data_IF_586979321486
#
_entry.id   IF_586979321486
#
_cell.length_a   1.000
_cell.length_b   1.000
_cell.length_c   1.000
_cell.angle_alpha   90.00
_cell.angle_beta   90.00
_cell.angle_gamma   90.00
#
_symmetry.space_group_name_H-M   'P 1'
#
loop_
_entity.id
_entity.type
_entity.pdbx_description
1 polymer ?
#
# COMPACT_ATOMS: atom_id res chain seq x y z
N UNK A 1 0.50 -29.36 -2.99
CA UNK A 1 1.30 -28.91 -3.88
C UNK A 1 2.33 -27.68 -3.31
N UNK A 2 3.38 -27.39 -3.50
CA UNK A 2 4.39 -25.70 -3.07
C UNK A 2 4.30 -24.99 -3.96
N UNK A 3 4.65 -24.06 -3.22
CA UNK A 3 4.64 -22.90 -4.54
C UNK A 3 5.54 -23.05 -5.88
N UNK A 4 5.82 -22.72 -6.70
CA UNK A 4 6.33 -23.29 -8.28
C UNK A 4 6.30 -21.76 -8.92
N UNK A 5 7.09 -21.68 -10.02
CA UNK A 5 7.22 -21.10 -10.42
C UNK A 5 5.74 -20.35 -11.91
N UNK A 6 5.55 -21.63 -12.19
CA UNK A 6 4.39 -21.27 -12.83
C UNK A 6 2.77 -20.59 -12.24
N UNK A 7 3.13 -20.93 -10.99
CA UNK A 7 2.12 -20.27 -9.92
C UNK A 7 2.70 -18.81 -9.60
N UNK A 8 4.03 -18.72 -9.89
CA UNK A 8 4.17 -16.89 -9.68
C UNK A 8 4.06 -16.36 -11.29
N UNK A 9 3.90 -17.04 -12.57
CA UNK A 9 3.90 -16.63 -13.26
C UNK A 9 1.92 -15.86 -13.23
N UNK A 10 1.28 -16.81 -12.89
CA UNK A 10 0.37 -16.53 -12.83
C UNK A 10 -0.35 -15.30 -11.77
N UNK A 11 0.48 -14.78 -10.98
CA UNK A 11 0.53 -13.64 -9.89
C UNK A 11 0.92 -12.44 -10.81
N UNK A 12 2.29 -12.69 -11.46
CA UNK A 12 2.31 -11.57 -12.45
C UNK A 12 1.28 -11.14 -13.73
N UNK A 13 0.92 -12.23 -13.93
CA UNK A 13 -0.06 -11.73 -15.13
C UNK A 13 -1.55 -10.56 -14.07
N UNK A 14 -1.74 -10.71 -13.39
CA UNK A 14 -2.16 -9.73 -12.77
C UNK A 14 -1.48 -8.19 -12.87
N UNK A 15 -0.70 -7.69 -12.93
CA UNK A 15 0.45 -6.85 -12.99
C UNK A 15 0.09 -6.07 -14.42
N UNK A 16 0.38 -4.83 -14.53
CA UNK A 16 0.23 -4.44 -15.83
C UNK A 16 1.50 -4.23 -16.51
N UNK A 17 1.32 -4.62 -17.92
CA UNK A 17 2.67 -5.62 -18.85
C UNK A 17 3.94 -4.47 -18.79
N UNK A 18 3.41 -3.08 -18.74
CA UNK A 18 4.28 -2.05 -18.58
C UNK A 18 5.23 -1.97 -17.42
N UNK A 19 4.75 -2.83 -16.66
CA UNK A 19 5.26 -2.69 -15.17
C UNK A 19 6.83 -3.91 -15.33
N UNK A 20 6.94 -4.42 -16.26
CA UNK A 20 7.80 -5.62 -16.33
C UNK A 20 8.59 -5.88 -17.64
N UNK A 21 8.27 -4.90 -18.55
CA UNK A 21 8.55 -4.43 -20.33
C UNK A 21 10.37 -3.49 -20.10
N UNK A 22 10.44 -2.65 -19.13
CA UNK A 22 11.68 -2.18 -19.14
C UNK A 22 11.94 -2.86 -17.59
N UNK A 23 13.81 -2.28 -17.27
CA UNK A 23 14.18 -2.36 -15.96
C UNK A 23 13.46 -1.75 -14.87
N UNK A 24 13.44 -2.90 -13.68
CA UNK A 24 12.46 -2.30 -12.36
C UNK A 24 13.60 -2.87 -11.17
N UNK A 25 12.97 -2.49 -10.15
CA UNK A 25 13.75 -2.62 -8.63
C UNK A 25 13.13 -3.25 -8.06
N UNK A 26 13.69 -4.07 -6.96
CA UNK A 26 13.28 -4.90 -5.67
C UNK A 26 13.83 -4.88 -4.29
N UNK A 27 12.83 -4.45 -3.49
CA UNK A 27 13.37 -4.46 -2.29
C UNK A 27 14.02 -5.67 -1.53
N UNK A 28 14.85 -5.78 -0.90
CA UNK A 28 15.41 -7.22 -0.70
C UNK A 28 16.20 -6.98 0.61
N UNK A 29 15.61 -7.63 1.71
CA UNK A 29 15.77 -7.80 3.29
C UNK A 29 16.40 -9.05 3.30
N UNK A 30 17.08 -10.21 2.72
CA UNK A 30 17.41 -10.87 2.59
C UNK A 30 16.67 -12.19 3.78
N UNK A 31 15.28 -11.64 3.80
CA UNK A 31 14.46 -12.61 4.61
C UNK A 31 13.84 -14.00 3.45
N UNK A 32 13.44 -14.90 3.63
CA UNK A 32 12.52 -16.09 3.01
C UNK A 32 11.79 -15.41 1.69
N UNK A 33 11.12 -14.25 2.50
CA UNK A 33 10.37 -13.75 1.50
C UNK A 33 10.30 -13.17 -0.07
N UNK A 34 11.44 -12.09 0.55
CA UNK A 34 12.56 -11.15 -0.07
C UNK A 34 13.15 -12.12 -1.28
N UNK A 35 13.74 -12.97 -0.90
CA UNK A 35 14.64 -13.72 -1.31
C UNK A 35 14.06 -15.30 -2.37
N UNK A 36 12.92 -15.24 -2.20
CA UNK A 36 12.17 -16.04 -3.10
C UNK A 36 11.64 -14.99 -3.98
N UNK A 37 11.19 -13.48 -3.67
CA UNK A 37 10.53 -12.78 -4.77
C UNK A 37 11.93 -12.44 -5.52
N UNK A 38 13.24 -12.22 -5.64
CA UNK A 38 13.94 -11.88 -5.85
C UNK A 38 14.41 -12.74 -7.06
N UNK A 39 14.75 -14.16 -6.88
CA UNK A 39 14.93 -15.40 -7.64
C UNK A 39 13.97 -15.78 -8.82
N UNK A 40 12.45 -15.72 -8.02
CA UNK A 40 11.34 -15.72 -9.46
C UNK A 40 11.48 -14.78 -10.25
N UNK A 41 11.68 -13.33 -9.58
CA UNK A 41 12.21 -12.23 -10.81
C UNK A 41 12.83 -12.75 -11.69
N UNK A 42 13.86 -12.77 -11.10
CA UNK A 42 15.51 -13.53 -12.06
C UNK A 42 15.39 -14.21 -12.98
N UNK A 43 14.33 -15.38 -12.50
CA UNK A 43 13.64 -16.47 -13.40
C UNK A 43 13.48 -16.25 -14.92
N UNK A 44 12.66 -14.49 -14.39
CA UNK A 44 11.24 -14.28 -15.37
C UNK A 44 12.45 -13.49 -15.94
N UNK A 45 13.21 -12.28 -15.45
CA UNK A 45 14.19 -11.84 -16.31
C UNK A 45 15.23 -12.16 -17.17
N UNK A 46 15.63 -13.79 -17.08
CA UNK A 46 16.03 -14.30 -17.81
C UNK A 46 15.95 -14.33 -19.49
N UNK A 47 14.49 -15.07 -19.26
CA UNK A 47 13.54 -15.27 -20.42
C UNK A 47 13.59 -13.50 -21.63
N UNK A 48 13.39 -12.82 -20.48
CA UNK A 48 13.02 -11.57 -21.36
C UNK A 48 14.16 -10.38 -21.23
N UNK A 49 15.43 -10.71 -20.89
CA UNK A 49 16.52 -9.69 -21.00
C UNK A 49 16.35 -8.35 -20.31
N UNK A 50 15.90 -8.86 -19.18
CA UNK A 50 15.28 -7.69 -18.20
C UNK A 50 16.46 -6.89 -16.93
N UNK A 51 16.62 -5.85 -17.02
CA UNK A 51 17.51 -6.14 -15.98
C UNK A 51 16.78 -5.47 -14.55
N UNK A 52 17.40 -6.28 -13.47
CA UNK A 52 16.94 -6.19 -12.20
C UNK A 52 17.51 -5.12 -11.14
N UNK A 53 17.08 -4.41 -10.45
CA UNK A 53 18.19 -3.17 -9.52
C UNK A 53 17.06 -3.85 -7.76
N UNK A 54 18.41 -4.92 -7.41
CA UNK A 54 18.07 -5.35 -6.20
C UNK A 54 18.06 -4.08 -4.96
N UNK A 55 17.86 -3.47 -3.86
CA UNK A 55 17.98 -2.91 -3.44
C UNK A 55 18.09 -3.48 -1.93
N UNK A 56 19.29 -3.51 -1.07
CA UNK A 56 18.98 -3.59 0.77
C UNK A 56 19.14 -2.66 1.41
N UNK A 57 18.47 -2.12 2.51
CA UNK A 57 18.12 -1.17 2.71
C UNK A 57 19.20 -1.27 4.30
N UNK A 58 20.44 -1.25 4.91
CA UNK A 58 20.68 -0.83 5.88
C UNK A 58 20.10 -0.25 6.61
N UNK A 59 19.18 -0.23 7.63
CA UNK A 59 18.80 0.55 8.54
C UNK A 59 19.90 1.39 9.91
N UNK A 60 20.97 0.39 10.08
CA UNK A 60 22.22 1.04 11.07
C UNK A 60 21.61 1.48 12.50
N UNK A 61 20.46 0.33 12.92
CA UNK A 61 20.16 0.43 14.09
C UNK A 61 20.32 -0.73 15.02
N UNK A 62 21.35 -1.44 14.68
CA UNK A 62 21.93 -2.54 15.38
C UNK A 62 23.61 -2.62 14.62
N UNK A 63 24.67 -2.85 15.77
CA UNK A 63 25.71 -3.16 15.03
C UNK A 63 25.82 -3.98 13.80
N UNK A 64 25.17 -5.48 13.64
CA UNK A 64 25.47 -6.32 12.75
C UNK A 64 24.36 -6.52 11.20
N UNK A 65 24.00 -4.68 11.80
CA UNK A 65 23.25 -4.77 10.10
C UNK A 65 23.61 -4.82 8.97
N UNK A 66 24.69 -4.35 9.28
CA UNK A 66 25.53 -3.80 7.78
C UNK A 66 26.00 -5.34 7.31
N UNK A 67 26.89 -6.25 8.45
CA UNK A 67 27.27 -7.53 7.66
C UNK A 67 26.24 -8.04 7.22
N UNK A 68 25.50 -7.89 7.84
CA UNK A 68 23.51 -8.79 6.89
C UNK A 68 23.58 -8.39 5.76
N UNK A 69 23.57 -6.82 5.88
CA UNK A 69 22.99 -6.47 4.36
C UNK A 69 24.08 -6.67 4.07
N UNK A 70 25.75 -6.93 4.01
CA UNK A 70 26.62 -7.20 2.80
C UNK A 70 26.52 -8.81 2.47
N UNK A 71 25.93 -10.00 3.58
CA UNK A 71 25.97 -11.12 3.50
C UNK A 71 24.71 -11.45 2.56
N UNK A 72 23.67 -10.33 2.10
CA UNK A 72 22.51 -10.40 1.27
C UNK A 72 23.23 -10.44 -0.30
N UNK A 73 24.13 -9.35 -0.37
CA UNK A 73 24.55 -8.68 -1.15
C UNK A 73 25.60 -9.82 -2.21
N UNK A 74 26.18 -10.55 -1.43
CA UNK A 74 26.98 -11.70 -1.36
C UNK A 74 25.69 -12.98 -2.31
N UNK A 75 24.66 -13.30 -1.66
CA UNK A 75 23.80 -14.25 -2.36
C UNK A 75 23.10 -13.60 -3.49
N UNK A 76 23.09 -12.40 -3.56
CA UNK A 76 22.37 -11.84 -4.74
C UNK A 76 23.18 -11.69 -6.15
N UNK A 77 24.43 -11.79 -5.66
CA UNK A 77 25.64 -11.80 -7.09
C UNK A 77 25.70 -13.81 -8.09
N UNK A 78 25.10 -14.25 -7.50
CA UNK A 78 24.42 -15.40 -7.71
C UNK A 78 23.34 -15.34 -8.74
N UNK A 79 22.50 -14.45 -8.90
CA UNK A 79 21.23 -14.45 -9.91
C UNK A 79 21.62 -13.77 -11.07
N UNK A 80 21.27 -14.12 -12.29
CA UNK A 80 21.31 -13.59 -13.46
C UNK A 80 20.72 -12.56 -13.40
N UNK A 81 21.42 -11.26 -14.44
CA UNK A 81 20.57 -9.84 -14.60
C UNK A 81 20.11 -9.09 -13.52
N UNK A 82 20.50 -9.49 -12.31
CA UNK A 82 20.72 -8.81 -10.75
C UNK A 82 21.62 -7.25 -10.59
N UNK A 83 21.44 -6.54 -10.74
CA UNK A 83 22.73 -5.21 -10.04
C UNK A 83 22.47 -5.10 -8.49
N UNK A 84 22.76 -5.46 -7.54
CA UNK A 84 23.14 -5.33 -5.87
C UNK A 84 23.52 -3.40 -5.67
N UNK A 85 22.42 -2.58 -4.81
CA UNK A 85 22.94 -1.94 -3.84
C UNK A 85 22.59 -1.95 -2.63
N UNK A 86 23.84 -1.62 -1.63
CA UNK A 86 23.40 -1.43 -0.21
C UNK A 86 23.26 -0.03 -0.22
N UNK A 87 21.53 0.37 0.91
CA UNK A 87 21.17 1.41 0.67
C UNK A 87 21.40 1.74 2.50
N UNK A 88 22.58 2.33 2.88
CA UNK A 88 22.47 2.60 3.97
C UNK A 88 22.13 4.22 4.83
N UNK A 89 21.05 3.76 5.77
CA UNK A 89 20.24 5.10 6.29
C UNK A 89 21.24 5.85 7.83
N UNK A 90 22.04 7.15 6.76
CA UNK A 90 22.93 7.61 7.38
C UNK A 90 22.36 8.34 8.57
N UNK A 91 22.66 8.98 9.45
CA UNK A 91 22.72 10.34 10.50
C UNK A 91 22.24 9.68 12.40
N UNK A 92 21.39 10.64 13.05
CA UNK A 92 21.66 10.15 13.99
C UNK A 92 19.52 9.53 13.86
N UNK A 93 19.52 8.54 15.00
CA UNK A 93 18.42 7.89 14.60
C UNK A 93 17.25 8.42 15.82
N UNK A 94 15.73 8.69 15.22
CA UNK A 94 14.74 8.92 16.27
C UNK A 94 14.48 8.15 17.10
N UNK A 95 14.20 9.03 18.92
CA UNK A 95 14.57 7.82 19.71
C UNK A 95 12.54 7.93 19.92
N UNK A 96 12.04 8.05 19.07
CA UNK A 96 10.72 7.71 19.00
C UNK A 96 10.22 7.16 17.55
N UNK A 97 9.04 6.40 17.49
CA UNK A 97 8.31 5.92 16.33
C UNK A 97 9.03 5.80 15.22
N UNK A 98 10.01 4.64 16.24
CA UNK A 98 11.72 4.55 15.25
C UNK A 98 11.15 3.42 14.01
N UNK A 99 10.42 2.53 14.28
CA UNK A 99 9.58 1.75 12.86
C UNK A 99 9.12 2.67 11.93
N UNK A 100 8.29 3.51 12.42
CA UNK A 100 7.77 4.71 11.07
C UNK A 100 8.61 5.37 10.58
N UNK A 101 9.86 5.97 11.49
CA UNK A 101 10.53 6.53 10.66
C UNK A 101 11.87 5.89 9.86
N UNK A 102 11.81 4.50 10.15
CA UNK A 102 12.95 3.59 9.68
C UNK A 102 12.14 3.05 8.23
N UNK A 103 10.70 2.68 8.47
CA UNK A 103 9.82 3.01 6.98
C UNK A 103 9.74 4.51 6.49
N UNK A 104 10.45 5.21 6.36
CA UNK A 104 9.79 6.61 5.73
C UNK A 104 11.49 6.68 4.83
N UNK A 105 12.33 6.32 5.70
CA UNK A 105 13.56 6.50 5.13
C UNK A 105 14.25 5.32 4.38
N UNK A 106 13.60 3.89 4.80
CA UNK A 106 13.53 2.98 3.39
C UNK A 106 12.85 3.46 1.98
N UNK A 107 11.50 3.82 2.39
CA UNK A 107 11.28 4.70 0.65
C UNK A 107 12.20 5.41 0.53
N UNK A 108 12.71 6.49 0.99
CA UNK A 108 13.08 7.40 0.71
C UNK A 108 14.23 7.18 0.04
N UNK A 109 15.33 6.74 0.67
CA UNK A 109 16.85 5.86 0.08
C UNK A 109 16.38 5.12 -1.09
N UNK A 110 15.40 4.27 -1.16
CA UNK A 110 15.21 3.39 -2.03
C UNK A 110 14.31 4.16 -3.72
N UNK A 111 13.58 5.80 -3.39
CA UNK A 111 12.83 6.44 -4.09
C UNK A 111 14.26 7.42 -5.04
N UNK A 112 15.33 7.47 -4.14
CA UNK A 112 16.50 8.24 -4.64
C UNK A 112 17.43 7.36 -5.78
N UNK A 113 17.70 6.02 -5.16
CA UNK A 113 18.09 5.00 -5.90
C UNK A 113 17.62 4.56 -7.04
N UNK A 114 15.95 4.42 -7.32
CA UNK A 114 16.09 4.00 -8.19
C UNK A 114 15.62 5.24 -9.49
N UNK A 115 15.63 6.24 -8.62
CA UNK A 115 15.65 7.79 -9.72
C UNK A 115 16.96 8.18 -10.61
N UNK A 116 18.14 7.14 -9.55
CA UNK A 116 19.94 7.24 -10.34
C UNK A 116 19.80 6.11 -11.24
N UNK A 117 18.71 5.04 -11.30
CA UNK A 117 18.72 4.04 -12.10
C UNK A 117 17.77 3.86 -13.30
N UNK A 118 16.85 5.00 -13.25
CA UNK A 118 16.57 5.04 -13.86
C UNK A 118 15.04 4.08 -14.57
N UNK A 119 14.10 3.83 -12.95
CA UNK A 119 13.28 2.36 -12.62
C UNK A 119 12.23 3.19 -11.80
N UNK A 120 11.19 3.16 -12.55
CA UNK A 120 9.51 3.46 -12.04
C UNK A 120 8.74 2.34 -10.48
N UNK A 121 9.06 1.05 -11.19
CA UNK A 121 8.74 0.20 -11.10
C UNK A 121 9.22 -0.98 -9.19
N UNK A 122 8.57 -0.59 -7.89
CA UNK A 122 9.38 -1.63 -7.38
C UNK A 122 8.82 -2.63 -6.89
N UNK A 123 9.35 -3.73 -6.72
CA UNK A 123 8.83 -4.95 -6.56
C UNK A 123 8.81 -4.70 -4.94
N UNK A 124 7.92 -5.42 -3.89
CA UNK A 124 7.88 -6.05 -2.58
C UNK A 124 7.46 -7.48 -2.23
N UNK A 125 8.10 -8.09 -1.32
CA UNK A 125 7.52 -9.41 -1.20
C UNK A 125 6.76 -9.38 -0.04
N UNK A 126 5.73 -8.44 0.13
CA UNK A 126 4.42 -8.84 0.66
C UNK A 126 3.32 -9.76 0.45
N UNK A 127 3.09 -10.85 1.78
CA UNK A 127 2.34 -12.14 1.13
C UNK A 127 1.30 -12.09 1.83
N UNK A 128 0.39 -12.86 2.04
CA UNK A 128 -0.84 -13.43 2.06
C UNK A 128 -1.46 -13.08 4.03
N UNK A 129 -0.07 -13.36 4.71
CA UNK A 129 0.11 -13.31 6.04
C UNK A 129 0.12 -11.91 6.37
N UNK A 130 1.00 -11.14 5.47
CA UNK A 130 0.86 -9.37 5.65
C UNK A 130 -0.60 -9.04 5.51
N UNK A 131 -1.45 -9.73 4.54
CA UNK A 131 -2.39 -9.07 4.02
C UNK A 131 -3.51 -9.26 5.61
N UNK A 132 -3.69 -10.56 5.72
CA UNK A 132 -4.17 -10.78 7.22
C UNK A 132 -4.05 -9.79 8.00
N UNK A 133 -3.00 -9.46 8.50
CA UNK A 133 -2.18 -8.49 9.61
C UNK A 133 -2.94 -7.08 9.22
N UNK A 134 -2.58 -6.77 7.67
CA UNK A 134 -3.17 -5.20 7.69
C UNK A 134 -4.46 -5.06 7.85
N UNK A 135 -5.31 -6.54 7.61
CA UNK A 135 -6.91 -6.49 7.55
C UNK A 135 -6.75 -6.20 8.81
N UNK A 136 -6.89 -6.74 10.30
CA UNK A 136 -7.00 -7.09 11.24
C UNK A 136 -6.57 -5.77 12.65
N UNK A 137 -5.08 -5.21 11.90
CA UNK A 137 -5.01 -3.86 12.12
C UNK A 137 -6.16 -3.21 12.02
N UNK A 138 -6.48 -3.02 11.01
CA UNK A 138 -6.94 -2.46 10.41
C UNK A 138 -8.29 -2.00 10.63
N UNK A 139 -9.24 -3.59 11.03
CA UNK A 139 -10.59 -3.76 11.74
C UNK A 139 -10.00 -3.34 12.80
N UNK A 140 -9.50 -3.18 14.05
CA UNK A 140 -9.15 -2.90 15.24
C UNK A 140 -8.84 -1.83 15.73
N UNK A 141 -8.76 -0.39 14.22
CA UNK A 141 -8.59 0.79 14.21
C UNK A 141 -10.56 1.39 14.00
N UNK A 142 -10.95 0.25 13.36
CA UNK A 142 -12.71 0.58 12.74
C UNK A 142 -12.65 1.52 11.71
N UNK A 143 -11.71 1.06 11.10
CA UNK A 143 -11.04 1.76 9.54
C UNK A 143 -12.95 0.86 8.47
N UNK A 144 -12.84 2.08 7.72
CA UNK A 144 -13.80 1.66 6.74
C UNK A 144 -13.49 0.92 5.76
N UNK A 145 -14.16 0.81 4.80
CA UNK A 145 -14.48 0.17 3.21
C UNK A 145 -12.60 -0.02 2.83
N UNK A 146 -12.35 0.94 2.50
CA UNK A 146 -11.07 1.64 2.22
C UNK A 146 -9.52 1.08 2.90
N UNK A 147 -9.80 1.43 4.17
CA UNK A 147 -8.91 0.72 5.27
C UNK A 147 -9.27 -1.81 4.79
N UNK A 148 -10.16 -1.60 5.16
CA UNK A 148 -10.24 -3.11 5.18
C UNK A 148 -10.12 -3.86 4.02
N UNK A 149 -10.08 -3.28 2.55
CA UNK A 149 -9.81 -3.90 1.73
C UNK A 149 -8.48 -3.90 1.65
N UNK A 150 -6.47 -4.12 2.73
CA UNK A 150 -5.88 -3.71 2.81
C UNK A 150 -4.94 -3.68 1.89
N UNK A 151 -3.98 -4.16 1.65
CA UNK A 151 -2.75 -3.69 0.59
C UNK A 151 -3.41 -4.05 -0.63
N UNK A 152 -3.30 -3.36 -1.70
CA UNK A 152 -3.62 -3.41 -3.06
C UNK A 152 -2.30 -4.05 -3.82
N UNK A 153 -2.29 -4.73 -4.89
CA UNK A 153 -1.08 -5.81 -5.46
C UNK A 153 -0.17 -4.32 -6.50
N UNK A 154 -1.18 -3.20 -6.93
CA UNK A 154 -0.21 -2.15 -7.19
C UNK A 154 -0.70 -0.87 -6.99
N UNK A 155 0.43 -0.01 -6.37
CA UNK A 155 0.22 1.13 -5.37
C UNK A 155 0.88 1.84 -6.25
N UNK A 156 0.44 3.37 -6.65
CA UNK A 156 1.13 4.29 -6.49
C UNK A 156 1.66 5.25 -5.29
N UNK A 157 2.52 5.39 -5.63
CA UNK A 157 3.26 6.31 -4.40
C UNK A 157 3.74 7.30 -4.58
N UNK A 158 3.51 8.82 -4.44
CA UNK A 158 4.24 9.85 -5.48
C UNK A 158 5.48 9.27 -6.58
N UNK A 159 6.27 9.08 -6.71
CA UNK A 159 6.91 9.27 -8.24
C UNK A 159 7.09 7.51 -8.74
N UNK A 160 6.97 6.32 -8.00
CA UNK A 160 7.14 5.23 -7.90
C UNK A 160 5.84 4.58 -8.04
N UNK A 161 5.50 3.36 -8.40
CA UNK A 161 4.62 2.22 -8.28
C UNK A 161 5.16 1.25 -7.44
N UNK A 162 4.40 0.73 -6.74
CA UNK A 162 4.66 -0.27 -5.47
C UNK A 162 4.09 -1.48 -6.71
N UNK A 163 4.53 -3.20 -6.51
CA UNK A 163 4.59 -4.17 -7.29
C UNK A 163 4.12 -5.33 -5.76
N UNK A 164 2.98 -5.83 -5.61
CA UNK A 164 2.84 -7.18 -4.27
C UNK A 164 2.25 -7.82 -5.61
N UNK A 165 3.41 -8.79 -5.93
CA UNK A 165 2.78 -9.79 -6.85
C UNK A 165 2.45 -11.33 -5.53
N UNK A 166 3.01 -11.25 -4.50
CA UNK A 166 3.03 -12.78 -3.62
C UNK A 166 1.55 -12.11 -2.75
N UNK A 167 0.81 -11.56 -2.71
CA UNK A 167 -0.16 -11.16 -2.13
C UNK A 167 -1.05 -12.01 -1.15
N UNK A 168 -1.18 -13.28 -2.33
CA UNK A 168 -2.34 -14.21 -1.91
C UNK A 168 -1.64 -15.50 -1.51
N UNK A 169 0.03 -15.50 -1.75
CA UNK A 169 0.83 -16.61 -1.91
C UNK A 169 1.30 -16.72 0.10
N UNK A 170 0.97 -17.87 0.58
CA UNK A 170 1.55 -18.33 1.83
C UNK A 170 2.70 -17.81 2.37
N UNK A 171 3.00 -17.58 3.04
CA UNK A 171 4.64 -17.57 3.80
C UNK A 171 5.43 -19.08 3.84
N UNK A 172 4.50 -19.52 4.02
CA UNK A 172 4.90 -21.19 4.40
C UNK A 172 5.38 -21.95 2.51
N UNK A 173 4.87 -21.45 1.88
CA UNK A 173 5.01 -21.56 0.50
C UNK A 173 5.82 -20.67 0.14
N UNK A 174 6.45 -19.89 0.50
CA UNK A 174 7.59 -18.78 -0.23
C UNK A 174 8.76 -19.49 1.06
N UNK A 175 8.53 -19.94 2.10
CA UNK A 175 10.16 -20.98 2.51
C UNK A 175 10.33 -21.55 2.38
N UNK A 176 9.53 -22.93 2.04
CA UNK A 176 9.03 -24.20 1.20
C UNK A 176 10.09 -24.04 -0.18
N UNK A 177 9.38 -23.08 -1.36
CA UNK A 177 10.44 -22.48 -2.29
C UNK A 177 11.89 -22.23 -2.35
N UNK A 178 12.18 -21.72 -1.15
CA UNK A 178 13.60 -20.74 -0.99
C UNK A 178 14.63 -22.47 -0.70
N UNK A 179 14.06 -23.51 0.32
CA UNK A 179 14.23 -24.58 0.93
C UNK A 179 14.58 -25.88 -0.10
N UNK A 180 13.53 -25.89 -1.55
CA UNK A 180 13.45 -26.40 -2.43
C UNK A 180 14.58 -25.67 -3.62
N UNK A 181 14.44 -24.60 -3.53
CA UNK A 181 16.06 -24.10 -4.88
C UNK A 181 17.19 -23.91 -4.42
N UNK A 182 17.26 -24.14 -2.60
CA UNK A 182 18.63 -23.61 -2.11
C UNK A 182 18.75 -22.47 -1.94
N UNK A 183 17.90 -21.23 -1.77
CA UNK A 183 17.84 -19.97 -1.82
C UNK A 183 18.07 -19.67 -0.37
N UNK A 184 19.78 -19.35 -0.05
CA UNK A 184 20.27 -18.99 0.99
C UNK A 184 19.33 -17.28 1.77
N UNK A 185 18.66 -17.46 2.74
CA UNK A 185 17.80 -16.33 3.88
C UNK A 185 18.37 -16.65 4.98
N UNK A 186 18.26 -15.40 5.93
CA UNK A 186 18.36 -15.02 7.00
C UNK A 186 16.92 -15.06 7.76
N UNK A 187 16.88 -15.88 8.77
CA UNK A 187 16.06 -15.79 9.81
C UNK A 187 15.79 -15.09 10.79
N UNK A 188 15.66 -13.94 10.98
CA UNK A 188 15.84 -13.10 11.78
C UNK A 188 15.11 -12.55 13.45
N UNK A 189 15.66 -13.04 14.14
CA UNK A 189 15.13 -13.53 15.73
C UNK A 189 14.11 -12.09 16.35
N UNK A 190 14.73 -10.69 15.69
CA UNK A 190 13.54 -9.92 16.04
C UNK A 190 12.89 -9.52 15.63
N UNK A 191 12.17 -10.65 14.53
CA UNK A 191 10.46 -10.33 14.18
C UNK A 191 9.05 -10.90 15.16
N UNK A 192 9.71 -11.13 16.69
CA UNK A 192 9.16 -11.39 17.62
C UNK A 192 9.10 -10.42 18.74
N UNK A 193 9.22 -9.30 18.84
CA UNK A 193 9.16 -8.26 19.77
C UNK A 193 7.79 -7.79 19.74
N UNK A 194 7.36 -8.50 20.69
CA UNK A 194 5.92 -8.19 21.23
C UNK A 194 5.71 -6.59 21.69
N UNK A 195 6.32 -5.99 21.99
CA UNK A 195 5.81 -4.42 21.78
C UNK A 195 5.23 -3.72 20.89
N UNK A 196 5.02 -4.65 19.55
CA UNK A 196 4.73 -3.93 18.33
C UNK A 196 3.03 -4.71 18.03
N UNK A 197 2.26 -3.98 17.13
CA UNK A 197 0.99 -5.03 17.23
C UNK A 197 0.93 -5.96 16.16
N UNK A 198 1.84 -6.03 15.38
CA UNK A 198 1.95 -7.68 14.32
C UNK A 198 2.42 -8.18 14.93
N UNK A 199 3.71 -8.33 15.41
CA UNK A 199 4.31 -9.41 16.39
C UNK A 199 2.92 -10.04 17.52
N UNK A 200 2.62 -9.19 17.97
CA UNK A 200 1.33 -9.70 18.82
C UNK A 200 0.41 -10.61 18.40
N UNK A 201 0.11 -10.32 16.54
CA UNK A 201 -0.89 -10.68 16.09
C UNK A 201 -0.80 -12.26 15.80
N UNK A 202 0.99 -12.13 15.58
CA UNK A 202 1.47 -13.18 14.88
C UNK A 202 1.53 -14.59 16.04
N UNK A 203 1.78 -13.70 17.27
CA UNK A 203 1.85 -15.23 19.16
C UNK A 203 0.05 -15.06 18.83
N UNK A 204 -0.64 -14.14 18.80
CA UNK A 204 -1.95 -14.56 18.54
C UNK A 204 -2.71 -15.78 17.53
N UNK A 205 -2.07 -16.10 16.43
CA UNK A 205 -2.33 -16.53 15.10
C UNK A 205 -3.12 -18.01 15.62
N UNK A 206 -2.49 -18.86 16.15
CA UNK A 206 -3.22 -19.92 16.32
C UNK A 206 -4.16 -19.80 17.38
N UNK A 207 -4.68 -18.81 17.95
CA UNK A 207 -6.12 -18.78 18.74
C UNK A 207 -6.80 -18.39 17.37
N UNK A 208 -6.52 -17.24 16.79
CA UNK A 208 -7.17 -16.70 15.84
C UNK A 208 -7.60 -17.63 14.60
N UNK A 209 -6.58 -19.02 14.46
CA UNK A 209 -6.78 -19.94 13.39
C UNK A 209 -7.88 -21.03 14.35
N UNK A 210 -7.71 -21.86 15.20
CA UNK A 210 -9.09 -21.65 15.92
C UNK A 210 -10.42 -21.16 15.63
N UNK A 211 -10.78 -20.38 15.82
CA UNK A 211 -11.60 -19.57 15.43
C UNK A 211 -12.34 -19.28 14.42
N UNK A 212 -11.45 -19.96 13.34
CA UNK A 212 -11.55 -20.00 11.80
C UNK A 212 -11.02 -18.22 11.07
N UNK A 213 -10.22 -17.35 11.89
CA UNK A 213 -9.95 -16.07 10.89
C UNK A 213 -8.01 -16.63 10.74
N UNK A 214 -8.20 -17.88 9.94
CA UNK A 214 -7.07 -17.92 9.08
C UNK A 214 -6.56 -17.03 8.17
N UNK A 215 -5.22 -16.76 7.57
CA UNK A 215 -4.33 -15.86 6.82
C UNK A 215 -5.59 -15.81 5.43
N UNK A 216 -5.60 -17.44 4.88
CA UNK A 216 -6.09 -17.32 3.95
C UNK A 216 -7.95 -16.49 3.53
N UNK A 217 -8.40 -16.64 5.08
CA UNK A 217 -9.95 -16.22 4.67
C UNK A 217 -9.93 -15.15 4.95
N UNK A 218 -9.04 -13.82 5.92
CA UNK A 218 -9.04 -13.00 5.96
C UNK A 218 -8.80 -12.36 4.74
N UNK A 219 -7.30 -13.02 4.38
CA UNK A 219 -7.05 -12.57 2.63
C UNK A 219 -7.98 -12.18 1.45
N UNK A 220 -8.98 -13.22 1.80
CA UNK A 220 -10.02 -13.50 0.65
C UNK A 220 -11.13 -12.26 1.02
N UNK A 221 -11.38 -12.46 2.13
CA UNK A 221 -12.20 -11.38 2.95
C UNK A 221 -11.75 -9.52 2.56
N UNK A 222 -10.57 -9.37 2.40
CA UNK A 222 -9.67 -8.05 1.96
C UNK A 222 -9.96 -7.95 0.35
N UNK A 223 -9.78 -9.17 -0.25
CA UNK A 223 -9.71 -9.00 -1.62
C UNK A 223 -11.55 -8.90 -2.00
N UNK A 224 -12.25 -9.05 -1.22
CA UNK A 224 -13.71 -9.10 -1.53
C UNK A 224 -14.20 -7.84 -1.47
N UNK A 225 -13.68 -7.00 -0.44
CA UNK A 225 -13.93 -5.57 -0.23
C UNK A 225 -13.22 -4.86 -1.11
N UNK A 226 -11.84 -5.44 -1.48
CA UNK A 226 -11.28 -4.07 -2.74
C UNK A 226 -12.14 -4.49 -3.77
N UNK A 227 -12.68 -5.43 -4.08
CA UNK A 227 -13.32 -5.28 -5.27
C UNK A 227 -15.00 -4.11 -5.41
N UNK A 228 -15.20 -4.83 -4.09
CA UNK A 228 -16.68 -3.59 -3.98
C UNK A 228 -16.20 -1.61 -3.94
N UNK A 229 -14.79 -1.54 -3.38
CA UNK A 229 -14.28 -0.50 -3.54
C UNK A 229 -13.99 -0.35 -4.36
N UNK A 230 -13.56 -0.74 -5.31
CA UNK A 230 -13.42 -0.66 -6.81
C UNK A 230 -14.63 -0.71 -7.38
N UNK A 231 -15.60 -0.92 -7.56
CA UNK A 231 -16.80 -0.64 -7.95
C UNK A 231 -17.61 0.88 -7.80
N UNK A 232 -17.23 0.98 -6.24
CA UNK A 232 -17.55 2.30 -5.76
C UNK A 232 -16.92 3.31 -6.08
N UNK A 233 -15.58 3.44 -6.58
CA UNK A 233 -14.57 3.97 -6.93
C UNK A 233 -15.06 4.89 -8.50
N UNK A 234 -15.47 3.52 -9.24
CA UNK A 234 -15.65 4.13 -10.57
C UNK A 234 -17.22 4.70 -10.77
N UNK A 235 -18.27 4.07 -9.64
CA UNK A 235 -19.45 4.71 -9.43
C UNK A 235 -19.29 6.65 -8.93
N UNK A 236 -18.54 6.43 -8.01
CA UNK A 236 -17.98 7.93 -7.44
C UNK A 236 -16.96 9.02 -8.29
N UNK A 237 -16.62 8.67 -9.30
CA UNK A 237 -15.75 9.08 -10.26
C UNK A 237 -17.57 9.37 -11.22
N UNK A 238 -17.83 8.73 -11.51
CA UNK A 238 -19.01 9.20 -12.54
C UNK A 238 -20.22 10.14 -12.11
N UNK A 239 -20.51 9.87 -10.57
CA UNK A 239 -21.27 10.99 -10.28
C UNK A 239 -20.21 12.26 -9.92
N UNK A 240 -18.84 12.09 -9.29
CA UNK A 240 -18.30 13.22 -9.65
C UNK A 240 -18.47 14.31 -10.83
N UNK A 241 -18.13 13.34 -12.40
CA UNK A 241 -18.58 14.04 -13.29
C UNK A 241 -19.45 14.49 -13.58
N UNK A 242 -21.04 13.90 -13.29
CA UNK A 242 -22.00 14.19 -13.89
C UNK A 242 -22.56 15.47 -12.60
N UNK A 243 -21.87 15.46 -11.30
CA UNK A 243 -22.52 16.62 -10.21
C UNK A 243 -21.66 17.71 -10.32
N UNK A 244 -20.34 17.41 -10.85
CA UNK A 244 -19.26 18.98 -10.81
C UNK A 244 -19.92 20.20 -11.97
N UNK A 245 -20.56 21.14 -11.96
CA UNK A 245 -20.51 22.31 -12.58
C UNK A 245 -19.67 22.95 -12.78
N UNK A 246 -18.70 23.27 -12.06
CA UNK A 246 -17.30 23.93 -12.32
C UNK A 246 -16.04 23.42 -11.58
N UNK A 247 -14.85 23.47 -12.12
CA UNK A 247 -13.82 22.73 -11.82
C UNK A 247 -12.76 24.00 -11.66
N UNK A 248 -12.53 24.56 -10.79
CA UNK A 248 -11.21 25.44 -10.68
C UNK A 248 -10.00 25.03 -10.39
N UNK A 249 -8.86 25.34 -10.31
CA UNK A 249 -7.51 24.83 -9.52
C UNK A 249 -7.62 25.11 -7.75
N UNK A 250 -8.72 25.94 -7.53
CA UNK A 250 -8.66 26.23 -5.97
C UNK A 250 -10.19 25.92 -5.43
N UNK A 251 -10.80 25.33 -6.21
CA UNK A 251 -11.99 24.70 -5.67
C UNK A 251 -13.36 23.95 -7.08
N UNK A 252 -13.98 23.70 -6.52
CA UNK A 252 -15.21 22.63 -6.88
C UNK A 252 -16.54 23.37 -7.22
N UNK A 253 -17.29 23.82 -8.10
CA UNK A 253 -18.68 23.60 -7.77
C UNK A 253 -19.27 22.27 -8.32
N UNK A 254 -20.42 21.89 -6.93
CA UNK A 254 -20.91 21.17 -7.43
C UNK A 254 -22.82 20.97 -7.19
N UNK A 255 -23.80 20.37 -8.47
CA UNK A 255 -25.03 20.30 -8.22
C UNK A 255 -25.56 19.68 -7.08
N UNK A 256 -26.03 19.81 -6.33
CA UNK A 256 -26.73 20.17 -4.69
C UNK A 256 -27.31 18.90 -4.77
N UNK A 257 -28.47 19.10 -5.72
CA UNK A 257 -29.75 17.86 -5.82
C UNK A 257 -29.26 16.81 -6.88
N UNK A 258 -28.16 16.58 -7.23
CA UNK A 258 -27.54 15.45 -7.85
C UNK A 258 -27.11 14.32 -6.72
N UNK A 259 -25.87 15.33 -5.70
CA UNK A 259 -25.48 14.95 -4.78
C UNK A 259 -26.39 14.58 -3.40
N UNK A 260 -27.89 15.38 -3.27
CA UNK A 260 -28.71 15.02 -2.24
C UNK A 260 -29.36 13.47 -2.93
N UNK A 261 -29.93 13.20 -4.21
CA UNK A 261 -30.22 12.00 -4.87
C UNK A 261 -29.60 10.93 -4.43
N UNK A 262 -28.07 11.33 -4.69
CA UNK A 262 -27.44 10.06 -4.46
C UNK A 262 -27.04 8.94 -3.66
N UNK A 263 -27.02 8.03 -3.04
CA UNK A 263 -26.08 7.04 -2.46
C UNK A 263 -25.25 7.94 -1.25
N UNK A 264 -25.30 7.54 0.37
CA UNK A 264 -24.38 8.29 1.18
C UNK A 264 -22.79 8.34 0.71
N UNK A 265 -22.54 6.91 0.55
CA UNK A 265 -21.26 6.37 0.38
C UNK A 265 -20.45 6.79 -0.94
N UNK A 266 -21.39 7.44 -2.19
CA UNK A 266 -21.07 8.17 -3.10
C UNK A 266 -20.64 9.53 -2.74
N UNK A 267 -21.59 10.00 -2.27
CA UNK A 267 -21.18 11.16 -1.70
C UNK A 267 -20.29 11.33 -0.87
N UNK A 268 -19.76 10.81 0.27
CA UNK A 268 -18.99 10.78 1.33
C UNK A 268 -17.23 10.89 0.49
N UNK A 269 -17.47 9.51 -1.08
CA UNK A 269 -16.04 9.80 -2.45
C UNK A 269 -15.96 10.68 -2.66
N UNK A 270 -17.06 11.25 -3.30
CA UNK A 270 -16.99 12.61 -3.87
C UNK A 270 -16.45 13.43 -3.37
N UNK A 271 -16.70 13.67 -1.73
CA UNK A 271 -16.28 14.84 -0.99
C UNK A 271 -14.77 14.56 -0.84
N UNK A 272 -14.56 13.23 -0.66
CA UNK A 272 -13.40 13.23 -0.03
C UNK A 272 -12.39 13.36 -1.54
N UNK A 273 -12.83 13.14 -2.28
CA UNK A 273 -11.86 13.18 -3.91
C UNK A 273 -11.99 14.96 -4.45
N UNK A 274 -13.10 15.43 -3.61
CA UNK A 274 -12.83 16.92 -4.07
C UNK A 274 -12.01 17.64 -3.09
N UNK A 275 -12.13 17.68 -1.88
CA UNK A 275 -10.83 17.77 -0.93
C UNK A 275 -9.40 17.64 -0.98
N UNK A 276 -9.09 16.09 -1.03
CA UNK A 276 -7.59 15.91 -2.17
C UNK A 276 -7.53 16.56 -2.99
N UNK A 277 -8.26 16.81 -4.13
CA UNK A 277 -7.88 17.42 -5.36
C UNK A 277 -7.53 19.19 -5.13
N UNK A 278 -8.22 19.27 -4.03
CA UNK A 278 -8.18 20.78 -3.71
C UNK A 278 -6.88 21.02 -2.47
N UNK A 279 -6.63 20.20 -1.77
CA UNK A 279 -5.63 20.21 -0.96
C UNK A 279 -4.73 18.65 -0.72
N UNK A 280 -4.29 18.58 -1.30
CA UNK A 280 -4.02 16.94 -1.20
C UNK A 280 -3.26 16.95 0.42
N UNK A 281 -3.64 15.79 1.36
CA UNK A 281 -3.30 15.47 2.14
C UNK A 281 -1.93 14.29 2.83
N UNK A 282 -1.50 14.07 1.94
CA UNK A 282 -0.80 13.14 1.49
C UNK A 282 -0.68 11.93 2.59
N UNK A 283 -0.03 11.43 3.57
CA UNK A 283 -0.56 10.38 4.39
C UNK A 283 -1.29 10.39 5.43
N UNK A 284 -1.94 11.70 5.71
CA UNK A 284 -2.93 12.17 6.89
C UNK A 284 -4.14 12.64 6.47
N UNK A 285 -5.46 11.97 5.95
CA UNK A 285 -6.25 12.27 5.59
C UNK A 285 -6.88 12.86 6.81
N UNK A 286 -8.41 13.36 6.55
CA UNK A 286 -9.19 14.19 7.47
C UNK A 286 -9.63 12.57 8.01
N UNK A 287 -9.56 12.60 9.48
CA UNK A 287 -10.67 11.56 10.05
C UNK A 287 -12.29 11.49 9.48
N UNK A 288 -12.14 10.15 9.02
CA UNK A 288 -13.47 9.54 8.05
C UNK A 288 -14.76 9.99 9.14
N UNK A 289 -14.99 10.18 10.21
CA UNK A 289 -16.11 10.57 10.92
C UNK A 289 -16.61 11.79 10.92
N UNK A 290 -15.44 12.59 10.40
CA UNK A 290 -15.85 14.14 10.57
C UNK A 290 -16.46 14.37 9.06
N UNK A 291 -15.95 13.90 8.18
CA UNK A 291 -16.35 13.77 6.77
C UNK A 291 -17.97 13.75 7.06
N UNK A 292 -18.22 12.30 7.25
CA UNK A 292 -19.42 11.58 7.38
C UNK A 292 -20.46 12.69 7.80
N UNK A 293 -20.00 13.13 9.40
CA UNK A 293 -20.78 14.21 9.81
C UNK A 293 -21.23 15.14 8.93
N UNK A 294 -19.75 15.82 8.28
CA UNK A 294 -20.18 16.79 7.13
C UNK A 294 -20.83 16.73 5.88
N UNK A 295 -21.22 15.39 5.53
CA UNK A 295 -21.83 15.14 3.99
C UNK A 295 -23.38 14.88 5.03
N UNK A 296 -23.58 14.13 6.01
CA UNK A 296 -24.74 14.48 6.46
C UNK A 296 -25.64 15.72 6.89
N UNK A 297 -24.41 16.82 7.28
CA UNK A 297 -25.32 17.57 7.17
C UNK A 297 -25.39 18.36 5.80
N UNK A 298 -24.50 18.50 5.27
CA UNK A 298 -24.60 19.10 3.55
C UNK A 298 -26.32 18.32 2.91
N UNK A 299 -26.52 17.41 3.25
CA UNK A 299 -27.80 16.62 2.60
C UNK A 299 -29.00 17.05 3.04
N UNK A 300 -29.00 16.77 4.78
CA UNK A 300 -30.14 16.56 5.75
C UNK A 300 -30.73 17.86 6.44
N UNK A 301 -29.42 19.08 6.72
CA UNK A 301 -29.11 19.93 7.62
C UNK A 301 -29.91 21.36 6.46
N UNK A 302 -31.26 21.41 6.70
CA UNK A 302 -32.00 23.04 6.09
C UNK A 302 -31.19 24.19 6.61
N UNK A 303 -30.57 23.83 8.11
CA UNK A 303 -29.98 25.41 8.40
C UNK A 303 -28.04 25.50 7.96
N UNK A 304 -27.68 24.51 7.47
CA UNK A 304 -26.48 24.26 6.86
C UNK A 304 -25.73 25.74 6.52
N UNK A 305 -24.61 26.71 6.82
CA UNK A 305 -24.49 28.05 5.95
C UNK A 305 -22.93 27.50 5.51
N UNK A 306 -22.21 26.38 6.15
CA UNK A 306 -20.98 26.38 6.00
C UNK A 306 -19.65 25.73 6.77
N UNK A 307 -19.09 25.04 6.41
CA UNK A 307 -17.97 24.33 7.50
C UNK A 307 -16.83 24.58 6.68
N UNK A 308 -15.89 24.21 7.91
CA UNK A 308 -14.21 24.17 7.33
C UNK A 308 -13.54 22.89 7.87
N UNK A 309 -12.93 21.89 6.57
CA UNK A 309 -12.46 20.55 7.22
C UNK A 309 -11.73 20.36 6.31
N UNK A 310 -10.61 20.18 6.99
CA UNK A 310 -9.32 19.26 6.13
C UNK A 310 -8.64 20.80 4.76
N UNK A 311 -8.16 21.69 5.56
CA UNK A 311 -8.19 23.17 4.29
C UNK A 311 -9.07 22.93 3.54
N UNK A 312 -10.11 22.65 3.39
CA UNK A 312 -11.18 23.24 2.75
C UNK A 312 -12.28 24.31 3.26
N UNK A 313 -13.17 24.50 2.69
CA UNK A 313 -14.29 25.29 3.00
C UNK A 313 -15.25 24.87 2.04
N UNK A 314 -16.75 24.66 2.85
CA UNK A 314 -17.73 24.40 2.65
C UNK A 314 -18.74 25.10 2.24
N UNK A 315 -19.58 25.70 1.42
CA UNK A 315 -20.50 26.18 1.53
C UNK A 315 -21.56 26.22 -0.15
N UNK A 316 -22.86 26.62 0.74
CA UNK A 316 -23.93 26.31 -0.33
C UNK A 316 -24.25 28.13 -1.00
N UNK A 317 -24.59 28.00 -2.39
CA UNK A 317 -24.97 29.06 -2.56
C UNK A 317 -26.43 30.04 -1.94
N UNK A 318 -26.83 31.16 -2.32
CA UNK A 318 -28.08 31.46 -1.67
C UNK A 318 -29.46 30.72 -1.98
N UNK A 319 -29.46 30.01 -3.01
CA UNK A 319 -30.72 29.62 -3.81
C UNK A 319 -30.13 28.10 -3.31
N UNK A 320 -29.03 27.78 -2.55
CA UNK A 320 -29.01 26.43 -1.63
C UNK A 320 -29.26 25.22 -3.10
N UNK A 321 -28.60 25.51 -3.94
CA UNK A 321 -28.91 24.77 -5.18
C UNK A 321 -27.55 24.45 -5.71
N UNK A 322 -26.36 25.12 -5.05
CA UNK A 322 -24.75 24.56 -5.10
C UNK A 322 -24.10 24.38 -4.15
N UNK A 323 -23.23 23.19 -3.96
CA UNK A 323 -22.36 22.94 -3.06
C UNK A 323 -20.65 23.86 -3.73
N UNK A 324 -20.24 24.53 -2.88
CA UNK A 324 -19.32 25.20 -3.38
C UNK A 324 -18.08 24.18 -2.03
N UNK A 325 -16.67 24.02 -2.75
CA UNK A 325 -15.72 23.49 -1.79
C UNK A 325 -14.75 23.93 -2.30
N UNK A 326 -13.96 24.95 -1.41
CA UNK A 326 -12.89 25.44 -1.97
C UNK A 326 -11.85 25.54 -1.04
N UNK A 327 -10.15 25.73 -1.33
CA UNK A 327 -9.09 26.30 -0.41
C UNK A 327 -9.45 26.87 0.81
N UNK A 328 -9.20 26.88 1.81
CA UNK A 328 -9.28 27.69 3.17
C UNK A 328 -7.82 28.72 2.76
#
# INVERSE_FOLDING_TARGET
MGFEFSDFEACMARLPDAAVSGGFAVGVSGGPDSMALLHLLSRRAEKHGTIIHAYTVDHALRPESGEEALRVGEWVRGFANVRHSVLRWDGDKPQSRILEEARAARYELIRGQMKKDGVRHLFIAHHQDDQAETFLIRLAKGSGLDGLAAMACVQEVQDIVLLRPLLDVPKEGLVAYCNANNIPYVDDPTNGNERFLRPRLRAARNVLEEEGLTSKRLAVTAARIARARAALEELSQTLFDEAVLNRGENGHIFDLSRLRAAPEELVLRVVLKAMNKINPWGDYPPRLEKVEALCARIREDETFRGATLGGCIFSLDGKRTELQIVKE
#
